data_IF_774267329072
#
_entry.id   IF_774267329072
#
_cell.length_a   1.000
_cell.length_b   1.000
_cell.length_c   1.000
_cell.angle_alpha   90.00
_cell.angle_beta   90.00
_cell.angle_gamma   90.00
#
_symmetry.space_group_name_H-M   'P 1'
#
loop_
_entity.id
_entity.type
_entity.pdbx_description
1 polymer ?
#
# COMPACT_ATOMS: atom_id res chain seq x y z
N UNK A 1 57.01 27.40 -56.99
CA UNK A 1 57.01 28.33 -55.59
C UNK A 1 55.41 27.87 -55.55
N UNK A 2 55.27 26.61 -54.68
CA UNK A 2 53.91 26.26 -54.24
C UNK A 2 53.63 26.50 -52.38
N UNK A 3 52.83 27.51 -52.58
CA UNK A 3 52.34 27.64 -51.06
C UNK A 3 51.28 26.77 -50.94
N UNK A 4 51.31 25.63 -49.94
CA UNK A 4 50.63 25.09 -48.93
C UNK A 4 49.75 25.88 -47.81
N UNK A 5 48.87 26.25 -47.52
CA UNK A 5 47.52 26.47 -47.18
C UNK A 5 47.42 25.63 -46.28
N UNK A 6 47.35 25.64 -44.70
CA UNK A 6 47.00 24.91 -43.55
C UNK A 6 45.95 25.28 -43.24
N UNK A 7 44.67 25.13 -43.34
CA UNK A 7 43.45 24.81 -42.82
C UNK A 7 43.45 24.79 -41.22
N UNK A 8 43.15 25.66 -40.30
CA UNK A 8 42.76 25.30 -39.11
C UNK A 8 41.47 24.21 -38.61
N UNK A 9 41.94 23.02 -37.72
CA UNK A 9 40.86 22.24 -37.29
C UNK A 9 39.90 22.55 -36.18
N UNK A 10 39.12 23.03 -36.09
CA UNK A 10 38.57 23.77 -34.92
C UNK A 10 37.68 22.28 -34.35
N UNK A 11 38.18 22.19 -32.85
CA UNK A 11 38.17 20.88 -32.49
C UNK A 11 37.22 21.45 -31.69
N UNK A 12 35.68 21.07 -32.23
CA UNK A 12 34.89 21.72 -31.09
C UNK A 12 34.31 20.86 -29.79
N UNK A 13 34.49 21.82 -28.72
CA UNK A 13 34.15 20.36 -27.25
C UNK A 13 32.89 20.53 -27.39
N UNK A 14 32.09 19.18 -27.37
CA UNK A 14 30.73 18.86 -27.21
C UNK A 14 30.62 18.61 -25.78
N UNK A 15 30.09 19.78 -24.93
CA UNK A 15 29.98 19.59 -23.59
C UNK A 15 28.34 19.07 -23.26
N UNK A 16 28.47 17.95 -23.16
CA UNK A 16 27.80 16.72 -23.18
C UNK A 16 26.89 17.19 -21.70
N UNK A 17 26.08 18.33 -22.01
CA UNK A 17 24.69 18.44 -20.47
C UNK A 17 24.17 16.92 -20.13
N UNK A 18 25.30 16.78 -19.53
CA UNK A 18 24.16 14.98 -17.93
C UNK A 18 23.12 15.74 -18.18
N UNK A 19 21.74 15.80 -18.46
CA UNK A 19 20.67 16.13 -17.84
C UNK A 19 20.31 15.16 -17.07
N UNK A 20 20.59 15.59 -15.84
CA UNK A 20 20.25 14.57 -14.67
C UNK A 20 18.84 14.64 -14.55
N UNK A 21 17.95 13.72 -14.88
CA UNK A 21 16.32 13.29 -14.89
C UNK A 21 15.71 13.71 -13.58
N UNK A 22 14.53 14.46 -13.56
CA UNK A 22 14.79 14.82 -11.73
C UNK A 22 13.80 13.32 -11.72
N UNK A 23 14.00 13.22 -10.42
CA UNK A 23 13.76 11.70 -10.37
C UNK A 23 12.25 12.13 -9.46
N UNK A 24 10.51 11.30 -10.21
CA UNK A 24 9.91 12.20 -9.08
C UNK A 24 9.41 11.17 -8.01
N UNK A 25 8.69 11.96 -7.21
CA UNK A 25 8.24 10.83 -6.01
C UNK A 25 7.33 10.33 -6.53
N UNK A 26 6.87 8.85 -6.00
CA UNK A 26 5.87 8.02 -6.23
C UNK A 26 5.31 7.58 -5.09
N UNK A 27 3.80 7.96 -4.71
CA UNK A 27 3.22 7.49 -4.09
C UNK A 27 1.56 6.39 -4.63
N UNK A 28 2.29 5.50 -3.66
CA UNK A 28 1.10 4.22 -4.10
C UNK A 28 0.16 4.13 -3.04
N UNK A 29 -1.15 4.38 -3.15
CA UNK A 29 -2.14 4.38 -2.02
C UNK A 29 -3.02 2.93 -2.51
N UNK A 30 -2.85 2.27 -1.47
CA UNK A 30 -3.83 0.96 -1.57
C UNK A 30 -5.03 1.10 -0.14
N UNK A 31 -5.98 0.90 -0.84
CA UNK A 31 -7.38 0.65 0.09
C UNK A 31 -7.48 -0.59 -0.31
N UNK A 32 -7.91 -1.42 1.08
CA UNK A 32 -8.38 -2.37 1.20
C UNK A 32 -9.56 -3.29 1.01
N UNK A 33 -10.21 -4.28 0.29
CA UNK A 33 -11.56 -4.58 -0.08
C UNK A 33 -11.94 -3.39 -0.87
N UNK A 34 -11.61 -2.35 -1.15
CA UNK A 34 -12.53 -1.63 -1.81
C UNK A 34 -13.08 -1.76 -3.57
N UNK A 35 -14.17 -1.95 -3.71
CA UNK A 35 -14.79 -2.45 -4.92
C UNK A 35 -14.89 -0.77 -5.25
N UNK A 36 -15.15 -0.69 -6.98
CA UNK A 36 -15.18 0.65 -7.33
C UNK A 36 -16.47 1.47 -6.96
N UNK A 37 -17.11 1.47 -5.71
CA UNK A 37 -17.73 2.42 -5.58
C UNK A 37 -17.23 3.69 -4.75
N UNK A 38 -16.80 4.40 -6.61
CA UNK A 38 -16.45 5.82 -6.46
C UNK A 38 -16.83 6.44 -6.87
N UNK A 39 -16.87 7.99 -6.80
CA UNK A 39 -17.50 9.06 -8.03
C UNK A 39 -16.95 9.02 -9.72
N UNK A 40 -15.64 8.89 -9.49
CA UNK A 40 -15.18 9.24 -10.50
C UNK A 40 -15.46 7.61 -11.28
N UNK A 41 -16.16 6.15 -10.91
CA UNK A 41 -16.46 5.17 -11.58
C UNK A 41 -18.10 5.40 -11.35
N UNK A 42 -18.90 6.39 -11.25
CA UNK A 42 -20.25 6.73 -11.51
C UNK A 42 -20.76 6.18 -10.25
N UNK A 43 -20.23 6.08 -9.02
CA UNK A 43 -21.14 5.64 -7.83
C UNK A 43 -21.95 6.48 -7.02
N UNK A 44 -23.14 6.80 -7.20
CA UNK A 44 -24.28 8.22 -7.01
C UNK A 44 -24.21 8.73 -5.28
N UNK A 45 -23.37 7.46 -4.56
CA UNK A 45 -23.27 7.68 -3.19
C UNK A 45 -22.11 7.93 -2.74
N UNK A 46 -20.80 7.48 -2.82
CA UNK A 46 -19.61 7.69 -2.90
C UNK A 46 -19.55 9.46 -2.88
N UNK A 47 -18.73 9.75 -1.81
CA UNK A 47 -18.25 11.16 -1.72
C UNK A 47 -16.94 11.42 -1.63
N UNK A 48 -16.46 10.95 -2.85
CA UNK A 48 -14.43 10.90 -3.45
C UNK A 48 -14.02 12.01 -3.93
N UNK A 49 -14.17 13.53 -3.53
CA UNK A 49 -14.02 14.50 -4.24
C UNK A 49 -12.74 14.80 -4.70
N UNK A 50 -11.33 14.15 -3.41
CA UNK A 50 -10.03 14.47 -3.91
C UNK A 50 -9.63 13.22 -5.08
N UNK A 51 -10.68 11.86 -4.92
CA UNK A 51 -10.24 11.17 -5.81
C UNK A 51 -10.71 10.90 -7.08
N UNK A 52 -11.65 12.15 -7.01
CA UNK A 52 -12.16 12.44 -8.24
C UNK A 52 -11.55 13.13 -9.14
N UNK A 53 -11.20 14.24 -8.27
CA UNK A 53 -10.06 15.21 -8.78
C UNK A 53 -9.49 14.77 -9.34
N UNK A 54 -8.34 13.80 -8.94
CA UNK A 54 -7.00 13.04 -9.08
C UNK A 54 -7.53 12.02 -10.32
N UNK A 55 -8.58 11.68 -10.49
CA UNK A 55 -8.94 10.79 -11.57
C UNK A 55 -9.08 12.01 -12.86
N UNK A 56 -9.77 12.96 -12.52
CA UNK A 56 -9.96 13.88 -13.41
C UNK A 56 -8.73 14.42 -14.58
N UNK A 57 -7.79 14.59 -13.74
CA UNK A 57 -6.33 15.14 -14.54
C UNK A 57 -5.45 13.86 -15.20
N UNK A 58 -5.68 12.69 -14.15
CA UNK A 58 -5.07 11.68 -14.69
C UNK A 58 -5.60 10.30 -15.81
N UNK A 59 -5.21 9.22 -15.63
CA UNK A 59 -5.30 8.21 -16.01
C UNK A 59 -6.72 6.94 -15.18
N UNK A 60 -7.42 7.15 -15.45
CA UNK A 60 -8.17 5.61 -14.75
C UNK A 60 -8.69 4.73 -15.73
N UNK A 61 -8.31 3.61 -15.18
CA UNK A 61 -8.24 2.09 -15.01
C UNK A 61 -9.65 1.48 -15.01
N UNK A 62 -10.61 1.22 -16.34
CA UNK A 62 -12.09 0.69 -15.81
C UNK A 62 -12.17 -0.63 -16.06
N UNK A 63 -11.24 -1.35 -16.37
CA UNK A 63 -10.77 -2.81 -16.55
C UNK A 63 -9.41 -3.36 -15.45
N UNK A 64 -9.53 -2.79 -14.35
CA UNK A 64 -8.39 -3.26 -13.81
C UNK A 64 -8.58 -4.19 -12.46
N UNK A 65 -7.96 -5.56 -12.83
CA UNK A 65 -8.00 -6.57 -11.88
C UNK A 65 -7.23 -7.05 -10.86
N UNK A 66 -7.65 -7.72 -9.85
CA UNK A 66 -6.60 -8.21 -8.94
C UNK A 66 -6.09 -9.42 -9.26
N UNK A 67 -4.98 -9.99 -9.24
CA UNK A 67 -4.47 -11.25 -10.02
C UNK A 67 -5.66 -12.53 -9.36
N UNK A 68 -5.64 -12.30 -7.39
CA UNK A 68 -6.06 -13.07 -6.40
C UNK A 68 -7.02 -12.06 -5.15
N UNK A 69 -8.46 -12.30 -5.59
CA UNK A 69 -9.02 -11.93 -4.65
C UNK A 69 -9.16 -12.62 -3.18
N UNK A 70 -7.98 -12.04 -2.53
CA UNK A 70 -7.49 -11.90 -1.29
C UNK A 70 -6.43 -11.41 -0.97
N UNK A 71 -6.63 -10.92 0.41
CA UNK A 71 -5.32 -9.83 0.51
C UNK A 71 -4.27 -10.00 0.66
N UNK A 72 -3.64 -11.33 1.24
CA UNK A 72 -2.03 -11.49 1.31
C UNK A 72 -1.41 -11.70 -0.28
N UNK A 73 -2.27 -12.60 -1.00
CA UNK A 73 -1.98 -12.61 -2.71
C UNK A 73 -1.86 -12.00 -3.09
N UNK A 74 -3.22 -10.98 -3.51
CA UNK A 74 -3.25 -9.76 -4.40
C UNK A 74 -2.20 -9.18 -4.07
N UNK A 75 -1.92 -8.62 -2.74
CA UNK A 75 -0.67 -8.10 -2.11
C UNK A 75 1.21 -8.05 -3.06
N UNK A 76 0.90 -9.84 -2.78
CA UNK A 76 2.33 -10.10 -3.24
C UNK A 76 2.63 -10.00 -4.57
N UNK A 77 0.82 -10.22 -5.24
CA UNK A 77 1.22 -9.66 -6.60
C UNK A 77 1.54 -8.80 -7.15
N UNK A 78 0.88 -7.69 -6.66
CA UNK A 78 1.00 -6.11 -6.97
C UNK A 78 2.80 -6.30 -6.54
N UNK A 79 3.11 -5.99 -5.41
CA UNK A 79 4.66 -6.05 -4.91
C UNK A 79 5.82 -6.75 -5.68
N UNK A 80 5.26 -8.32 -6.39
CA UNK A 80 6.41 -9.33 -6.79
C UNK A 80 6.30 -8.81 -8.79
N UNK A 81 5.04 -8.21 -8.96
CA UNK A 81 5.43 -8.11 -10.62
C UNK A 81 4.52 -9.82 -11.29
N UNK A 82 4.33 -10.76 -10.40
CA UNK A 82 4.56 -11.94 -10.60
C UNK A 82 3.06 -12.93 -10.18
N UNK A 83 2.43 -13.49 -11.04
CA UNK A 83 1.27 -13.96 -10.62
C UNK A 83 1.60 -15.41 -9.61
N UNK A 84 0.34 -15.18 -8.17
CA UNK A 84 0.28 -16.57 -7.52
C UNK A 84 0.01 -17.80 -7.89
N UNK A 85 0.10 -18.49 -8.97
CA UNK A 85 0.37 -19.28 -9.87
C UNK A 85 1.57 -19.93 -10.07
N UNK A 86 2.81 -18.72 -10.70
CA UNK A 86 4.17 -18.98 -10.57
C UNK A 86 5.06 -18.67 -9.52
N UNK A 87 4.21 -17.37 -8.42
CA UNK A 87 4.89 -18.12 -6.90
C UNK A 87 4.51 -18.81 -5.85
N UNK A 88 3.70 -19.47 -5.69
CA UNK A 88 2.72 -20.39 -4.85
C UNK A 88 1.94 -19.44 -3.83
N UNK A 89 1.59 -18.51 -3.72
CA UNK A 89 1.27 -17.52 -2.66
C UNK A 89 -0.27 -17.42 -2.72
N UNK A 90 -1.04 -18.41 -2.59
CA UNK A 90 -2.20 -18.23 -2.63
C UNK A 90 -3.39 -17.82 -1.25
N UNK A 91 -2.56 -17.95 -0.03
CA UNK A 91 -3.55 -17.77 0.88
C UNK A 91 -2.96 -16.79 2.32
N UNK A 92 -4.12 -16.39 2.85
CA UNK A 92 -3.68 -15.25 3.80
C UNK A 92 -2.18 -15.67 4.78
N UNK A 93 -2.17 -16.91 4.93
CA UNK A 93 -0.78 -17.43 5.80
C UNK A 93 0.30 -17.80 5.31
N UNK A 94 0.42 -17.19 3.73
CA UNK A 94 1.61 -17.48 2.96
C UNK A 94 2.22 -16.51 3.19
N UNK A 95 3.79 -16.89 3.19
CA UNK A 95 4.47 -16.29 4.01
C UNK A 95 5.99 -15.83 2.64
N UNK A 96 5.74 -14.64 2.36
CA UNK A 96 6.95 -14.73 0.92
C UNK A 96 8.37 -14.87 1.04
N UNK A 97 8.76 -14.70 2.30
CA UNK A 97 10.11 -14.72 2.21
C UNK A 97 10.44 -15.85 2.56
N UNK A 98 9.57 -17.00 3.31
CA UNK A 98 9.67 -18.29 3.46
C UNK A 98 9.71 -19.29 2.01
N UNK A 99 9.01 -18.48 0.94
CA UNK A 99 8.44 -18.96 -0.13
C UNK A 99 9.50 -18.86 -1.32
N UNK A 100 10.16 -17.50 -1.27
CA UNK A 100 10.90 -16.49 -1.79
C UNK A 100 12.01 -16.01 -1.19
N UNK A 101 12.73 -16.52 -0.99
CA UNK A 101 13.81 -15.79 -0.03
C UNK A 101 14.53 -14.47 -0.61
N UNK A 102 14.95 -14.76 -1.85
CA UNK A 102 15.87 -14.15 -2.46
C UNK A 102 14.66 -13.11 -3.49
N UNK A 103 13.25 -12.75 -3.34
CA UNK A 103 12.50 -11.91 -4.21
C UNK A 103 12.63 -10.90 -3.84
N UNK A 104 12.75 -9.99 -5.15
CA UNK A 104 12.82 -8.41 -5.50
C UNK A 104 11.55 -7.80 -5.43
N UNK A 105 11.24 -7.16 -4.34
CA UNK A 105 10.05 -6.33 -4.48
C UNK A 105 9.61 -5.15 -5.15
N UNK A 106 8.96 -4.59 -5.48
CA UNK A 106 8.71 -3.67 -6.13
C UNK A 106 9.43 -2.18 -5.68
N UNK A 107 9.24 -2.20 -4.35
CA UNK A 107 9.85 -1.03 -3.15
C UNK A 107 11.93 -0.98 -2.97
N UNK A 108 12.20 -2.78 -3.31
CA UNK A 108 13.33 -3.17 -3.27
C UNK A 108 13.83 -2.24 -4.91
N UNK A 109 13.17 -2.44 -5.89
CA UNK A 109 13.44 -2.43 -6.78
C UNK A 109 14.24 -0.76 -6.68
N UNK A 110 13.25 -0.21 -6.20
CA UNK A 110 13.55 1.41 -6.40
C UNK A 110 14.20 1.74 -5.55
N UNK A 111 14.32 1.06 -4.17
CA UNK A 111 15.61 1.46 -3.29
C UNK A 111 17.05 1.26 -3.75
N UNK A 112 17.40 -0.18 -4.66
CA UNK A 112 18.21 -0.29 -6.04
C UNK A 112 18.76 0.79 -6.48
N UNK A 113 17.90 1.47 -6.95
CA UNK A 113 18.45 2.98 -7.90
C UNK A 113 17.80 4.23 -7.54
N UNK A 114 17.93 4.07 -5.94
CA UNK A 114 18.10 5.77 -5.09
C UNK A 114 17.25 6.04 -4.73
N UNK A 115 16.15 5.28 -5.00
CA UNK A 115 14.86 6.04 -3.93
C UNK A 115 14.24 5.30 -2.24
N UNK A 116 14.39 6.51 -1.80
CA UNK A 116 13.99 5.83 -0.21
C UNK A 116 12.72 5.37 -0.36
N UNK A 117 12.62 4.25 0.47
CA UNK A 117 11.51 3.70 0.46
C UNK A 117 10.76 3.60 1.78
N UNK A 118 9.48 4.16 2.11
CA UNK A 118 8.61 3.43 3.32
C UNK A 118 7.13 3.46 3.21
N UNK A 119 6.82 3.09 4.37
CA UNK A 119 5.48 2.27 3.94
C UNK A 119 4.70 2.41 5.06
N UNK A 120 2.72 2.73 5.32
CA UNK A 120 2.60 2.79 6.25
C UNK A 120 1.25 2.13 5.98
N UNK A 121 0.56 1.98 7.15
CA UNK A 121 -0.31 0.85 7.10
C UNK A 121 -0.85 -0.78 6.31
N UNK A 122 -1.07 -0.93 5.93
CA UNK A 122 -1.92 -2.12 5.60
C UNK A 122 -0.91 -2.29 3.88
N UNK A 123 0.28 -2.68 3.47
CA UNK A 123 0.64 -2.58 2.12
C UNK A 123 1.36 -3.93 1.66
N UNK A 124 2.01 -4.53 2.54
CA UNK A 124 1.83 -6.22 2.78
C UNK A 124 1.00 -6.13 3.88
N UNK A 125 0.14 -7.93 3.74
CA UNK A 125 -0.47 -8.62 4.70
C UNK A 125 -0.38 -8.45 5.96
N UNK A 126 -0.75 -8.10 6.69
CA UNK A 126 -0.28 -8.30 8.48
C UNK A 126 -1.74 -9.18 9.02
N UNK A 127 -1.25 -9.77 9.97
CA UNK A 127 -2.09 -11.11 10.41
C UNK A 127 -1.76 -12.11 9.76
N UNK A 128 -2.31 -13.48 10.44
CA UNK A 128 -2.41 -14.66 10.13
C UNK A 128 -0.55 -15.44 9.80
N UNK A 129 -0.10 -15.04 10.75
CA UNK A 129 1.27 -14.85 10.93
C UNK A 129 2.43 -14.21 9.94
N UNK A 130 1.76 -13.42 9.35
CA UNK A 130 2.28 -11.81 8.82
C UNK A 130 2.88 -10.63 9.46
N UNK A 131 3.60 -10.08 9.15
CA UNK A 131 4.26 -8.84 9.30
C UNK A 131 4.26 -8.07 8.61
N UNK A 132 4.24 -7.80 7.79
CA UNK A 132 4.73 -7.00 6.39
C UNK A 132 6.23 -7.80 6.15
N UNK A 133 7.03 -7.15 5.19
CA UNK A 133 8.08 -7.71 4.56
C UNK A 133 9.20 -6.46 4.90
N UNK A 134 9.87 -6.12 6.07
CA UNK A 134 10.96 -5.39 6.29
C UNK A 134 12.29 -5.07 5.41
N UNK A 135 12.47 -6.22 4.64
CA UNK A 135 13.64 -5.93 3.72
C UNK A 135 12.64 -5.54 2.27
N UNK A 136 11.70 -4.85 2.15
CA UNK A 136 11.08 -3.72 1.14
C UNK A 136 11.46 -2.88 1.49
N UNK A 137 11.78 -1.82 2.51
CA UNK A 137 11.91 -0.34 3.05
C UNK A 137 13.34 -0.15 3.80
N UNK A 138 13.18 1.24 3.33
CA UNK A 138 14.60 2.08 3.70
C UNK A 138 14.03 2.52 5.28
N UNK A 139 13.50 2.50 5.63
CA UNK A 139 13.21 2.58 7.15
C UNK A 139 12.21 1.77 7.70
N UNK A 140 11.70 1.63 9.23
CA UNK A 140 10.73 0.53 9.40
C UNK A 140 9.04 0.78 9.25
N UNK A 141 8.48 -0.35 9.02
CA UNK A 141 7.22 -0.23 8.63
C UNK A 141 6.37 0.58 9.55
N UNK A 142 5.54 1.52 9.50
CA UNK A 142 5.00 2.33 10.23
C UNK A 142 3.47 1.32 10.13
N UNK A 143 3.27 1.25 10.96
CA UNK A 143 1.65 0.28 11.00
C UNK A 143 1.13 0.42 12.39
N UNK A 144 -0.28 0.85 12.20
CA UNK A 144 -1.80 0.67 13.32
C UNK A 144 -2.61 0.02 12.66
N UNK A 145 -2.65 -1.19 13.38
CA UNK A 145 -3.71 -2.14 13.13
C UNK A 145 -4.65 -2.34 14.64
N UNK A 146 -5.68 -1.57 14.71
CA UNK A 146 -6.31 -1.65 15.52
C UNK A 146 -7.98 -1.36 15.05
N UNK A 147 -8.85 -2.19 15.61
CA UNK A 147 -10.13 -1.76 15.53
C UNK A 147 -10.49 -1.42 16.78
N UNK A 148 -11.61 0.00 16.45
CA UNK A 148 -11.83 0.89 17.75
C UNK A 148 -12.93 1.57 17.14
N UNK A 149 -13.80 1.73 18.05
CA UNK A 149 -15.22 2.19 18.19
C UNK A 149 -15.48 2.80 18.81
N UNK A 150 -16.10 4.31 18.15
CA UNK A 150 -16.00 5.43 18.92
C UNK A 150 -17.62 5.91 19.27
N UNK A 151 -18.28 5.34 18.49
CA UNK A 151 -19.68 5.24 19.50
C UNK A 151 -20.29 4.68 20.10
N UNK A 152 -20.78 4.62 21.22
CA UNK A 152 -20.88 3.54 22.28
C UNK A 152 -21.92 2.78 22.33
N UNK A 153 -22.48 3.34 21.21
CA UNK A 153 -23.86 2.52 20.64
C UNK A 153 -23.41 1.56 19.88
N UNK A 154 -21.93 1.26 19.19
CA UNK A 154 -21.46 0.04 18.26
C UNK A 154 -20.94 -0.82 19.68
N UNK A 155 -20.96 -0.47 20.81
CA UNK A 155 -20.17 -1.60 21.61
C UNK A 155 -20.98 -1.97 22.61
N UNK A 156 -21.52 -3.38 22.60
CA UNK A 156 -22.63 -4.16 24.05
C UNK A 156 -22.56 -3.71 24.74
N UNK A 157 -22.87 -2.73 25.46
CA UNK A 157 -22.69 -2.17 27.41
C UNK A 157 -21.21 -1.52 27.58
N UNK A 158 -20.88 -1.24 26.44
CA UNK A 158 -19.35 -0.98 26.46
C UNK A 158 -17.80 -1.77 27.23
N UNK A 159 -18.75 -2.67 26.57
CA UNK A 159 -17.59 -3.90 26.58
C UNK A 159 -16.68 -3.83 25.66
N UNK A 160 -15.82 -4.61 25.86
CA UNK A 160 -14.54 -5.36 24.83
C UNK A 160 -14.86 -5.80 24.03
N UNK A 161 -14.74 -5.92 22.36
CA UNK A 161 -15.56 -6.77 21.37
C UNK A 161 -15.01 -7.32 20.62
N UNK A 162 -14.68 -8.40 20.28
CA UNK A 162 -14.50 -9.36 19.62
C UNK A 162 -13.24 -8.78 18.70
N UNK A 163 -13.69 -7.97 17.82
CA UNK A 163 -12.91 -7.36 17.02
C UNK A 163 -12.19 -6.05 17.50
N UNK A 164 -12.34 -5.68 18.33
CA UNK A 164 -11.29 -4.67 18.98
C UNK A 164 -10.29 -5.70 19.97
N UNK A 165 -10.28 -6.98 20.10
CA UNK A 165 -9.58 -7.83 20.58
C UNK A 165 -8.58 -9.02 20.02
N UNK A 166 -9.41 -9.05 18.57
CA UNK A 166 -8.55 -9.34 17.54
C UNK A 166 -7.89 -8.62 17.24
N UNK A 167 -7.50 -7.24 17.43
CA UNK A 167 -6.78 -6.78 16.44
C UNK A 167 -5.41 -5.58 17.76
N UNK A 168 -5.75 -5.73 18.91
CA UNK A 168 -5.26 -5.82 19.83
C UNK A 168 -4.50 -6.95 20.31
N UNK A 169 -3.18 -6.56 21.27
CA UNK A 169 -2.21 -7.48 21.75
C UNK A 169 -3.20 -7.52 23.18
N UNK A 170 -4.40 -7.52 23.16
CA UNK A 170 -5.10 -8.35 24.71
C UNK A 170 -4.70 -9.85 24.82
N UNK A 171 -4.66 -10.16 25.72
CA UNK A 171 -4.92 -11.62 25.63
C UNK A 171 -6.00 -12.19 25.64
N UNK A 172 -6.50 -13.35 25.24
CA UNK A 172 -7.30 -14.02 24.74
C UNK A 172 -8.13 -14.42 26.08
N UNK A 173 -9.32 -13.99 26.47
CA UNK A 173 -10.04 -14.46 27.64
C UNK A 173 -10.37 -15.47 27.68
N UNK A 174 -10.67 -15.76 28.89
CA UNK A 174 -11.23 -17.20 29.36
C UNK A 174 -12.47 -17.76 28.44
N UNK A 175 -12.32 -18.82 27.64
CA UNK A 175 -13.53 -19.17 26.83
C UNK A 175 -13.01 -18.65 24.81
N UNK A 176 -12.03 -18.40 24.95
CA UNK A 176 -11.56 -17.72 23.54
C UNK A 176 -12.10 -16.49 22.80
N UNK A 177 -11.66 -15.92 21.97
CA UNK A 177 -12.43 -14.54 21.15
C UNK A 177 -13.71 -15.07 20.77
N UNK A 178 -14.23 -15.75 20.77
CA UNK A 178 -15.54 -16.24 20.95
C UNK A 178 -16.15 -15.89 21.70
N UNK A 179 -15.76 -15.85 22.84
CA UNK A 179 -16.75 -15.62 23.98
C UNK A 179 -17.01 -13.88 23.98
N UNK A 180 -16.48 -13.23 23.26
CA UNK A 180 -16.39 -12.07 23.73
C UNK A 180 -18.03 -11.43 22.81
N UNK A 181 -18.97 -10.53 23.21
CA UNK A 181 -19.53 -9.69 22.19
C UNK A 181 -19.40 -9.26 20.98
N UNK A 182 -20.16 -9.22 19.58
CA UNK A 182 -19.73 -8.23 18.55
C UNK A 182 -19.58 -7.01 18.84
N UNK A 183 -19.05 -6.37 18.17
CA UNK A 183 -19.39 -4.88 18.01
C UNK A 183 -19.90 -4.56 16.68
N UNK A 184 -20.22 -3.63 16.09
CA UNK A 184 -21.03 -2.77 15.07
C UNK A 184 -20.30 -3.47 13.82
N UNK A 185 -21.25 -3.83 13.07
CA UNK A 185 -20.90 -4.10 11.55
C UNK A 185 -20.10 -2.77 10.88
N UNK A 186 -20.38 -1.42 10.92
CA UNK A 186 -20.19 -0.15 10.69
C UNK A 186 -20.36 0.80 11.60
N UNK A 187 -19.79 2.02 11.58
CA UNK A 187 -20.31 3.43 12.88
C UNK A 187 -20.32 4.10 11.86
N UNK A 188 -20.67 5.45 12.11
CA UNK A 188 -20.46 6.50 11.29
C UNK A 188 -20.40 8.01 12.28
N UNK A 189 -19.72 7.91 13.48
CA UNK A 189 -19.70 9.21 14.23
C UNK A 189 -19.11 10.50 13.64
N UNK A 190 -19.56 11.59 14.48
CA UNK A 190 -18.92 12.58 13.67
C UNK A 190 -17.84 13.44 14.34
N UNK A 191 -16.72 12.46 13.96
CA UNK A 191 -15.43 12.60 14.65
C UNK A 191 -14.15 13.74 13.37
N UNK A 192 -13.17 13.92 13.59
CA UNK A 192 -11.91 14.35 12.91
C UNK A 192 -11.41 13.13 12.34
N UNK A 193 -11.11 13.30 11.08
CA UNK A 193 -10.62 12.49 9.92
C UNK A 193 -9.00 11.30 10.48
N UNK A 194 -8.50 12.07 12.03
CA UNK A 194 -7.51 11.29 12.60
C UNK A 194 -8.22 10.16 13.79
N UNK A 195 -8.99 10.29 13.70
CA UNK A 195 -9.81 9.92 15.09
C UNK A 195 -9.47 8.41 15.07
N UNK A 196 -9.75 7.77 13.67
CA UNK A 196 -9.59 6.25 13.59
C UNK A 196 -8.07 5.88 13.15
N UNK A 197 -7.74 4.93 13.22
CA UNK A 197 -6.63 4.13 12.87
C UNK A 197 -6.41 4.16 11.69
N UNK A 198 -7.06 3.95 10.72
CA UNK A 198 -6.81 4.31 9.46
C UNK A 198 -6.56 5.97 9.04
N UNK A 199 -7.35 6.93 9.49
CA UNK A 199 -7.08 8.24 9.77
C UNK A 199 -5.79 8.70 9.86
N UNK A 200 -5.22 7.89 11.27
CA UNK A 200 -3.79 8.21 11.69
C UNK A 200 -2.88 8.11 10.89
N UNK A 201 -2.97 6.96 9.78
CA UNK A 201 -1.86 6.35 9.02
C UNK A 201 -1.73 7.44 7.71
N UNK A 202 -3.16 7.75 7.54
CA UNK A 202 -3.07 8.25 6.27
C UNK A 202 -2.35 9.58 6.03
#
# INVERSE_FOLDING_TARGET
MTSSRLAPIFFGLFSSAVLTAVRPNVLLILVDDLKPALGCYGDPLAKTPHIDALASRGMRFDLAYCNQAVCAPSRFTLMLGSHSTSTGLYGLGSNLRARIPDAVTMPQYFAKHGYRTESLGKVFHIGHGNEGDPKSFSVPHFKEKVIEYLDPASKPEGKLTREEAMFTNTPAPKGGMNSLPRGAAFESPDVGDDAYADGRVA
#
